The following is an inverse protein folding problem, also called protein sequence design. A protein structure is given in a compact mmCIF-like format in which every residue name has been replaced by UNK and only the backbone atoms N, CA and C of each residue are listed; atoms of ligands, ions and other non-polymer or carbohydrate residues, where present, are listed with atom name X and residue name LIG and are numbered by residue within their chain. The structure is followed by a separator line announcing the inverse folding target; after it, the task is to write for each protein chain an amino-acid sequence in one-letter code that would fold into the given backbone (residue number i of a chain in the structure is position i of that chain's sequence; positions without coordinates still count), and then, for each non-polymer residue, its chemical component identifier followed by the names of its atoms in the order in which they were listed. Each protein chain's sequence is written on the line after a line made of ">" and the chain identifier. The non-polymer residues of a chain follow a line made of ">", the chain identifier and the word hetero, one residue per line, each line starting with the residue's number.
data_IF_638660508529
#
_entry.id   IF_638660508529
#
_cell.length_a   1.000
_cell.length_b   1.000
_cell.length_c   1.000
_cell.angle_alpha   90.00
_cell.angle_beta   90.00
_cell.angle_gamma   90.00
#
_symmetry.space_group_name_H-M   'P 1'
#
loop_
_entity.id
_entity.type
_entity.pdbx_description
1 polymer ?
#
# COMPACT_ATOMS: atom_id res chain seq x y z
N UNK A 1 10.78 -17.19 10.54
CA UNK A 1 10.69 -17.01 9.06
C UNK A 1 10.17 -15.45 9.14
N UNK A 2 10.69 -14.37 10.07
CA UNK A 2 10.23 -13.41 10.53
C UNK A 2 10.36 -12.50 9.54
N UNK A 3 11.54 -12.66 8.72
CA UNK A 3 12.00 -11.62 7.44
C UNK A 3 10.87 -11.44 6.59
N UNK A 4 10.44 -12.54 6.31
CA UNK A 4 9.82 -12.30 4.71
C UNK A 4 8.10 -11.75 4.81
N UNK A 5 7.57 -11.65 6.56
CA UNK A 5 6.27 -11.04 6.47
C UNK A 5 6.65 -8.90 6.76
N UNK A 6 8.00 -8.81 7.51
CA UNK A 6 7.93 -7.59 7.75
C UNK A 6 8.14 -6.61 6.26
N UNK A 7 8.95 -7.64 5.10
CA UNK A 7 8.87 -7.07 3.78
C UNK A 7 7.87 -6.76 3.13
N UNK A 8 7.22 -7.83 3.87
CA UNK A 8 5.66 -7.89 2.58
C UNK A 8 5.08 -6.36 3.12
N UNK A 9 4.97 -6.02 4.26
CA UNK A 9 4.30 -4.82 5.55
C UNK A 9 5.13 -3.52 4.67
N UNK A 10 6.29 -3.76 4.77
CA UNK A 10 6.78 -2.48 4.20
C UNK A 10 7.00 -2.01 2.51
N UNK A 11 6.88 -3.52 1.82
CA UNK A 11 6.13 -3.29 0.62
C UNK A 11 4.63 -2.66 0.32
N UNK A 12 3.50 -3.16 1.30
CA UNK A 12 2.48 -2.42 1.11
C UNK A 12 2.09 -1.39 1.67
N UNK A 13 3.27 -0.96 2.63
CA UNK A 13 3.09 0.33 3.33
C UNK A 13 3.93 1.33 1.87
N UNK A 14 5.02 1.21 1.53
CA UNK A 14 5.79 1.31 0.27
C UNK A 14 4.72 2.01 -1.17
N UNK A 15 4.22 1.02 -1.29
CA UNK A 15 2.74 0.55 -2.16
C UNK A 15 1.83 1.96 -1.82
N UNK A 16 1.37 1.89 -0.63
CA UNK A 16 0.17 2.57 -0.04
C UNK A 16 0.78 4.24 -0.21
N UNK A 17 1.97 4.74 0.20
CA UNK A 17 2.57 6.17 -0.10
C UNK A 17 2.98 6.08 -1.53
N UNK A 18 3.63 5.49 -2.24
CA UNK A 18 4.43 5.75 -3.25
C UNK A 18 3.58 6.29 -4.15
N UNK A 19 2.44 5.09 -4.53
CA UNK A 19 1.49 5.93 -5.76
C UNK A 19 0.70 7.17 -5.38
N UNK A 20 0.17 7.29 -4.45
CA UNK A 20 -0.28 9.33 -4.07
C UNK A 20 1.43 9.88 -4.08
N UNK A 21 1.86 9.28 -3.89
CA UNK A 21 3.25 10.57 -3.53
C UNK A 21 3.52 10.75 -5.46
N UNK A 22 3.59 10.02 -6.22
CA UNK A 22 4.07 10.11 -7.73
C UNK A 22 2.53 10.86 -7.84
N UNK A 23 1.68 10.56 -7.72
CA UNK A 23 0.12 11.49 -8.46
C UNK A 23 0.53 12.13 -7.72
N UNK A 24 0.24 12.70 -6.77
CA UNK A 24 0.85 14.40 -5.87
C UNK A 24 1.93 15.11 -6.71
N UNK A 25 2.94 14.36 -7.06
CA UNK A 25 4.01 15.53 -7.63
C UNK A 25 3.49 15.53 -9.16
N UNK A 26 2.94 14.64 -9.51
CA UNK A 26 2.35 14.80 -11.34
C UNK A 26 0.88 15.99 -11.44
N UNK A 27 0.42 15.92 -10.21
CA UNK A 27 -0.76 16.78 -10.05
C UNK A 27 -0.55 18.28 -9.72
N UNK A 28 1.01 18.47 -9.18
CA UNK A 28 1.19 19.58 -8.85
C UNK A 28 1.92 20.21 -10.05
N UNK A 29 2.67 19.87 -11.05
CA UNK A 29 3.21 19.57 -12.38
C UNK A 29 2.04 19.76 -13.40
N UNK A 30 1.10 19.46 -13.36
CA UNK A 30 -0.64 19.32 -14.46
C UNK A 30 -1.14 20.25 -13.58
N UNK A 31 -1.48 21.06 -12.19
CA UNK A 31 -2.77 21.64 -11.77
C UNK A 31 -3.83 20.98 -11.44
N UNK A 32 -3.76 19.61 -12.35
CA UNK A 32 -4.94 18.64 -12.76
C UNK A 32 -5.04 18.14 -11.20
N UNK A 33 -5.80 18.86 -9.49
CA UNK A 33 -5.80 17.55 -8.71
C UNK A 33 -6.82 16.79 -9.07
N UNK A 34 -7.07 16.20 -9.62
CA UNK A 34 -8.18 15.53 -10.49
C UNK A 34 -7.14 14.03 -10.46
N UNK A 35 -6.31 13.85 -10.58
CA UNK A 35 -4.99 12.93 -10.75
C UNK A 35 -5.24 12.09 -9.36
N UNK A 36 -4.84 13.35 -8.70
CA UNK A 36 -4.43 13.08 -6.79
C UNK A 36 -5.99 12.40 -6.70
N UNK A 37 -6.98 12.53 -6.75
CA UNK A 37 -8.52 12.27 -6.74
C UNK A 37 -8.79 10.74 -7.08
N UNK A 38 -8.01 10.79 -7.94
CA UNK A 38 -8.44 9.55 -9.19
C UNK A 38 -7.49 8.19 -8.51
N UNK A 39 -6.21 8.56 -7.95
CA UNK A 39 -4.96 8.02 -7.29
C UNK A 39 -5.50 7.20 -6.15
N UNK A 40 -6.75 7.92 -5.48
CA UNK A 40 -6.90 7.40 -4.06
C UNK A 40 -7.36 6.03 -3.75
N UNK A 41 -8.25 5.96 -4.98
CA UNK A 41 -8.87 4.50 -4.49
C UNK A 41 -8.04 3.21 -5.14
N UNK A 42 -7.40 3.14 -6.19
CA UNK A 42 -6.19 2.37 -6.74
C UNK A 42 -5.23 1.91 -5.67
N UNK A 43 -4.81 3.72 -5.02
CA UNK A 43 -3.89 3.09 -3.88
C UNK A 43 -4.34 2.42 -2.32
N UNK A 44 -5.72 2.93 -2.50
CA UNK A 44 -6.17 2.73 -1.31
C UNK A 44 -6.58 1.05 -1.37
N UNK A 45 -6.86 0.49 -2.32
CA UNK A 45 -7.11 -1.05 -2.83
C UNK A 45 -6.21 -1.72 -2.65
N UNK A 46 -4.94 -1.12 -3.35
CA UNK A 46 -3.21 -2.24 -3.58
C UNK A 46 -3.30 -2.22 -2.02
N UNK A 47 -3.37 -0.75 -0.56
CA UNK A 47 -1.98 -0.53 0.12
C UNK A 47 -3.16 -1.50 1.36
N UNK A 48 -4.54 -1.57 1.22
CA UNK A 48 -5.51 -2.07 2.39
C UNK A 48 -5.69 -3.95 2.04
N UNK A 49 -5.60 -3.60 0.60
CA UNK A 49 -5.46 -5.66 0.56
C UNK A 49 -4.40 -5.54 0.59
N UNK A 50 -3.14 -5.07 0.90
CA UNK A 50 -1.72 -6.09 0.69
C UNK A 50 -1.64 -5.88 2.30
N UNK A 51 -2.34 -5.06 2.96
CA UNK A 51 -2.04 -5.08 4.44
C UNK A 51 -2.77 -5.81 5.06
N UNK A 52 -4.24 -6.18 4.71
CA UNK A 52 -5.02 -7.12 5.23
C UNK A 52 -4.52 -8.76 4.80
N UNK A 53 -4.12 -9.28 3.82
CA UNK A 53 -3.60 -9.85 3.23
C UNK A 53 -2.34 -10.55 4.02
N UNK A 54 -1.15 -9.27 4.75
CA UNK A 54 -0.08 -9.59 5.30
C UNK A 54 -1.02 -9.72 6.68
N UNK A 55 -1.66 -9.31 7.13
CA UNK A 55 -1.89 -9.34 8.63
C UNK A 55 -2.54 -10.53 8.90
N UNK A 56 -3.41 -11.50 7.71
CA UNK A 56 -3.80 -12.58 7.59
C UNK A 56 -3.05 -13.53 7.63
N UNK A 57 -1.88 -14.06 6.67
CA UNK A 57 -0.88 -14.40 7.20
C UNK A 57 -0.23 -14.49 8.44
N UNK A 58 0.20 -13.24 9.15
CA UNK A 58 0.75 -13.23 10.68
C UNK A 58 0.04 -13.78 11.11
N UNK A 59 -1.59 -13.84 11.16
CA UNK A 59 -2.60 -14.53 12.19
C UNK A 59 -2.49 -16.44 11.90
N UNK A 60 -2.09 -16.40 10.80
CA UNK A 60 -1.97 -18.03 10.41
C UNK A 60 -0.78 -18.78 10.77
N UNK A 61 0.11 -17.78 10.47
CA UNK A 61 1.40 -18.00 11.18
C UNK A 61 1.58 -18.11 12.55
N UNK A 62 1.15 -17.17 13.46
CA UNK A 62 0.96 -17.76 15.00
C UNK A 62 -0.38 -18.78 15.55
N UNK A 63 -1.45 -19.05 14.72
CA UNK A 63 -1.82 -20.24 14.87
C UNK A 63 -1.35 -21.76 15.03
N UNK A 64 -0.18 -21.71 14.13
CA UNK A 64 0.15 -23.11 13.35
C UNK A 64 1.88 -23.29 14.16
N UNK A 65 2.20 -22.03 15.30
CA UNK A 65 3.46 -22.21 15.95
C UNK A 65 2.55 -22.73 17.51
#
# INVERSE_FOLDING_TARGET
>A
MKNNTSLALAASLIALIGFPALFLVLSLITGQWMFLAWSIAPSLVAGLTGLMLTRNQIKKEQRTA
#
